data_IF_135069978181
#
_entry.id   IF_135069978181
#
_cell.length_a   1.000
_cell.length_b   1.000
_cell.length_c   1.000
_cell.angle_alpha   90.00
_cell.angle_beta   90.00
_cell.angle_gamma   90.00
#
_symmetry.space_group_name_H-M   'P 1'
#
loop_
_entity.id
_entity.type
_entity.pdbx_description
1 polymer ?
#
# COMPACT_ATOMS: atom_id res chain seq x y z
N UNK A 1 -1.12 10.17 -10.24
CA UNK A 1 -0.49 10.16 -11.43
C UNK A 1 -1.26 9.11 -12.70
N UNK A 2 -1.66 7.85 -11.82
CA UNK A 2 -2.50 7.03 -12.77
C UNK A 2 -3.96 7.81 -13.14
N UNK A 3 -4.72 7.92 -12.59
CA UNK A 3 -5.90 9.45 -12.38
C UNK A 3 -5.74 10.59 -13.65
N UNK A 4 -4.38 10.84 -13.45
CA UNK A 4 -4.06 11.16 -14.76
C UNK A 4 -3.98 10.71 -16.03
N UNK A 5 -3.55 9.86 -16.22
CA UNK A 5 -3.72 9.10 -17.44
C UNK A 5 -5.03 8.57 -17.59
N UNK A 6 -5.65 7.99 -16.68
CA UNK A 6 -6.85 7.19 -17.14
C UNK A 6 -7.92 8.49 -17.50
N UNK A 7 -7.89 9.51 -16.89
CA UNK A 7 -8.84 10.73 -17.26
C UNK A 7 -8.26 11.34 -18.39
N UNK A 8 -7.07 11.88 -18.71
CA UNK A 8 -6.53 13.02 -19.18
C UNK A 8 -5.74 12.46 -20.66
N UNK A 9 -5.30 11.46 -20.51
CA UNK A 9 -4.37 10.52 -21.28
C UNK A 9 -2.83 10.34 -20.67
N UNK A 10 -2.09 10.01 -21.64
CA UNK A 10 -0.65 9.73 -21.74
C UNK A 10 0.01 10.95 -21.48
N UNK A 11 -0.78 11.76 -22.90
CA UNK A 11 0.42 12.45 -23.46
C UNK A 11 0.34 13.78 -22.38
N UNK A 12 -0.78 13.87 -21.34
CA UNK A 12 -1.10 15.03 -20.08
C UNK A 12 -0.13 14.36 -18.91
N UNK A 13 -0.30 12.97 -18.76
CA UNK A 13 0.59 12.66 -17.51
C UNK A 13 2.50 12.83 -17.90
N UNK A 14 2.78 12.79 -18.95
CA UNK A 14 4.12 12.58 -19.13
C UNK A 14 4.27 14.31 -19.28
N UNK A 15 3.42 15.30 -19.48
CA UNK A 15 3.48 16.49 -19.25
C UNK A 15 4.03 16.65 -17.68
N UNK A 16 2.97 16.27 -17.07
CA UNK A 16 2.66 16.73 -15.48
C UNK A 16 4.52 15.74 -15.18
N UNK A 17 4.76 15.15 -15.25
CA UNK A 17 6.43 14.14 -15.24
C UNK A 17 7.08 15.16 -15.49
N UNK A 18 7.20 15.64 -16.52
CA UNK A 18 8.49 16.64 -17.12
C UNK A 18 8.32 17.74 -16.55
N UNK A 19 7.40 18.70 -16.46
CA UNK A 19 7.23 19.79 -15.44
C UNK A 19 7.94 19.53 -14.14
N UNK A 20 7.53 18.37 -13.69
CA UNK A 20 7.75 17.97 -11.77
C UNK A 20 9.13 17.73 -12.09
N UNK A 21 9.65 16.93 -13.17
CA UNK A 21 11.05 16.65 -13.46
C UNK A 21 12.12 17.46 -13.68
N UNK A 22 11.37 18.98 -13.79
CA UNK A 22 12.08 20.34 -14.61
C UNK A 22 12.39 20.56 -12.89
N UNK A 23 11.31 20.74 -12.34
CA UNK A 23 11.24 21.32 -11.21
C UNK A 23 12.39 20.96 -9.97
N UNK A 24 12.39 19.52 -9.99
CA UNK A 24 13.41 18.36 -9.11
C UNK A 24 14.67 18.62 -9.51
N UNK A 25 14.92 18.84 -11.04
CA UNK A 25 16.77 19.09 -11.82
C UNK A 25 17.12 20.60 -10.74
N UNK A 26 16.14 21.39 -10.39
CA UNK A 26 16.86 22.64 -9.62
C UNK A 26 17.55 22.51 -8.48
N UNK A 27 16.91 21.26 -7.67
CA UNK A 27 18.39 20.67 -6.36
C UNK A 27 19.24 20.26 -7.33
N UNK A 28 19.76 19.67 -8.59
CA UNK A 28 21.10 19.02 -8.69
C UNK A 28 22.46 20.33 -8.48
N UNK A 29 23.46 19.30 -7.53
CA UNK A 29 24.80 20.02 -7.24
C UNK A 29 25.31 19.46 -6.87
N UNK A 30 26.48 20.07 -5.78
CA UNK A 30 27.42 19.13 -5.14
C UNK A 30 27.46 18.09 -4.29
N UNK A 31 26.29 18.62 -4.06
CA UNK A 31 25.42 17.32 -2.68
C UNK A 31 24.70 16.98 -2.60
N UNK A 32 23.52 17.11 -4.10
CA UNK A 32 22.48 16.66 -4.55
C UNK A 32 22.03 15.86 -5.74
N UNK A 33 21.68 15.02 -6.07
CA UNK A 33 21.71 14.09 -7.33
C UNK A 33 20.56 14.39 -7.24
N UNK A 34 19.65 14.25 -8.66
CA UNK A 34 18.26 13.71 -8.84
C UNK A 34 17.96 12.76 -10.15
N UNK A 35 17.55 11.58 -9.68
CA UNK A 35 17.16 10.52 -11.22
C UNK A 35 15.69 10.42 -10.90
N UNK A 36 15.53 10.20 -12.36
CA UNK A 36 13.87 10.12 -12.41
C UNK A 36 14.50 8.31 -12.83
N UNK A 37 13.41 7.34 -11.95
CA UNK A 37 13.73 5.75 -12.04
C UNK A 37 12.55 5.36 -12.53
N UNK A 38 11.57 5.77 -12.63
CA UNK A 38 9.97 4.96 -13.48
C UNK A 38 9.40 6.08 -13.70
N UNK A 39 8.38 6.10 -14.37
CA UNK A 39 6.81 7.14 -14.81
C UNK A 39 6.30 7.85 -13.73
N UNK A 40 6.34 7.63 -12.20
CA UNK A 40 5.82 8.88 -12.23
C UNK A 40 6.98 9.17 -10.30
N UNK A 41 8.25 8.09 -10.25
CA UNK A 41 9.10 8.23 -9.31
C UNK A 41 10.29 8.69 -9.72
N UNK A 42 10.91 9.70 -8.71
CA UNK A 42 12.10 9.75 -8.68
C UNK A 42 12.94 9.94 -7.18
N UNK A 43 13.79 9.61 -7.58
CA UNK A 43 14.78 9.65 -6.44
C UNK A 43 16.40 10.73 -6.53
N UNK A 44 16.26 11.21 -5.23
CA UNK A 44 17.19 12.18 -4.90
C UNK A 44 18.63 11.44 -3.92
N UNK A 45 19.63 11.49 -4.39
CA UNK A 45 20.74 11.28 -3.49
C UNK A 45 21.36 12.43 -2.74
N UNK A 46 21.32 12.56 -1.35
CA UNK A 46 21.78 13.79 -0.89
C UNK A 46 23.12 13.69 0.28
N UNK A 47 23.97 14.22 -0.13
CA UNK A 47 25.31 14.18 0.70
C UNK A 47 24.74 14.81 1.63
N UNK A 48 24.61 14.74 2.52
CA UNK A 48 24.83 15.55 4.01
C UNK A 48 25.72 15.01 5.15
N UNK A 49 26.88 14.90 5.32
CA UNK A 49 27.62 14.44 6.54
C UNK A 49 27.56 15.62 7.74
N UNK A 50 27.02 16.05 7.63
CA UNK A 50 26.45 17.19 9.30
C UNK A 50 25.05 16.72 9.56
N UNK A 51 24.04 16.34 8.95
CA UNK A 51 23.29 16.61 9.62
C UNK A 51 22.09 17.19 9.81
N UNK A 52 22.81 18.21 8.34
CA UNK A 52 22.29 19.62 8.54
C UNK A 52 20.53 20.09 8.10
N UNK A 53 20.19 19.05 8.02
CA UNK A 53 18.26 19.29 7.73
C UNK A 53 18.26 19.48 6.07
N UNK A 54 18.93 18.80 5.26
CA UNK A 54 19.08 19.31 3.90
C UNK A 54 17.62 18.59 3.04
N UNK A 55 17.31 17.73 3.89
CA UNK A 55 16.31 16.38 3.09
C UNK A 55 15.24 17.39 3.59
N UNK A 56 14.64 18.09 4.98
CA UNK A 56 13.62 18.50 5.49
C UNK A 56 13.65 20.17 4.34
N UNK A 57 14.91 20.51 4.03
CA UNK A 57 15.09 21.80 3.65
C UNK A 57 14.02 21.68 2.08
N UNK A 58 14.69 20.61 1.57
CA UNK A 58 14.21 19.97 0.10
C UNK A 58 12.58 19.78 0.05
N UNK A 59 12.17 18.86 1.42
CA UNK A 59 10.81 18.28 1.64
C UNK A 59 10.00 19.37 1.35
N UNK A 60 10.27 20.68 2.05
CA UNK A 60 9.20 21.73 2.33
C UNK A 60 9.02 22.75 1.07
N UNK A 61 10.26 22.43 0.15
CA UNK A 61 10.14 23.20 -1.44
C UNK A 61 9.15 22.46 -1.98
N UNK A 62 9.79 21.13 -2.26
CA UNK A 62 8.57 19.97 -2.66
C UNK A 62 7.18 20.46 -2.39
N UNK A 63 7.04 20.30 -1.44
CA UNK A 63 5.35 20.47 -0.91
C UNK A 63 4.82 22.32 -0.68
N UNK A 64 5.97 23.02 -1.04
CA UNK A 64 5.25 24.45 -1.46
C UNK A 64 5.24 24.64 -2.89
N UNK A 65 5.81 23.88 -4.36
CA UNK A 65 5.65 23.79 -5.12
C UNK A 65 4.44 22.91 -5.77
N UNK A 66 3.98 21.48 -4.83
CA UNK A 66 3.11 21.23 -4.82
C UNK A 66 1.58 21.46 -4.48
N UNK A 67 2.01 22.57 -3.92
CA UNK A 67 0.76 23.32 -3.33
C UNK A 67 0.15 24.35 -4.87
N UNK A 68 1.02 24.70 -5.23
CA UNK A 68 0.72 25.45 -6.62
C UNK A 68 0.53 24.61 -8.05
N UNK A 69 -0.81 24.53 -8.58
CA UNK A 69 -1.12 24.30 -9.85
C UNK A 69 -0.08 23.95 -10.84
N UNK A 70 -0.11 22.83 -11.87
CA UNK A 70 0.42 22.80 -13.21
C UNK A 70 -0.30 22.68 -14.02
N UNK A 71 0.26 23.86 -14.83
CA UNK A 71 -1.02 24.10 -16.32
C UNK A 71 -0.40 22.87 -17.48
N UNK A 72 -1.31 22.43 -18.00
CA UNK A 72 -0.75 21.68 -19.06
C UNK A 72 -0.94 22.60 -20.48
N UNK A 73 -0.61 22.24 -21.32
CA UNK A 73 -0.65 22.44 -23.08
C UNK A 73 -2.18 22.61 -23.29
N UNK A 74 -2.63 21.55 -23.05
CA UNK A 74 -4.01 21.75 -23.49
C UNK A 74 -5.30 22.59 -22.40
N UNK A 75 -4.05 22.98 -21.85
CA UNK A 75 -5.59 24.45 -20.58
C UNK A 75 -6.02 23.28 -19.57
N UNK A 76 -5.61 22.13 -19.36
CA UNK A 76 -5.57 21.15 -18.29
C UNK A 76 -5.14 22.12 -16.66
N UNK A 77 -5.22 21.99 -15.53
CA UNK A 77 -4.73 22.90 -14.00
C UNK A 77 -5.17 21.82 -13.25
N UNK A 78 -3.33 20.99 -13.01
CA UNK A 78 -3.58 20.46 -11.95
C UNK A 78 -2.96 20.20 -10.40
N UNK A 79 -3.70 19.76 -9.71
CA UNK A 79 -2.73 19.47 -8.04
C UNK A 79 -2.57 18.41 -7.95
N UNK A 80 -1.33 18.36 -7.59
CA UNK A 80 -0.93 17.21 -7.27
C UNK A 80 -0.67 17.09 -5.86
N UNK A 81 -0.16 15.92 -5.51
CA UNK A 81 0.38 15.63 -4.07
C UNK A 81 2.06 14.04 -4.00
N UNK A 82 2.97 14.91 -3.48
CA UNK A 82 3.94 13.94 -3.26
C UNK A 82 4.05 13.40 -2.11
N UNK A 83 4.19 11.86 -2.14
CA UNK A 83 4.58 11.23 -1.21
C UNK A 83 6.37 10.80 -1.19
N UNK A 84 6.79 10.90 0.15
CA UNK A 84 8.36 10.64 0.09
C UNK A 84 8.80 10.10 0.81
N UNK A 85 9.53 9.26 0.63
CA UNK A 85 10.66 7.72 1.28
C UNK A 85 11.76 8.24 1.62
N UNK A 86 12.11 8.42 3.02
CA UNK A 86 13.69 8.68 3.04
C UNK A 86 14.22 7.34 4.22
N UNK A 87 15.79 7.10 3.42
CA UNK A 87 16.47 5.84 4.02
C UNK A 87 18.09 6.96 4.03
N UNK A 88 18.56 6.44 5.25
CA UNK A 88 19.72 7.01 5.81
C UNK A 88 20.85 5.80 5.70
N UNK A 89 21.84 6.25 4.92
CA UNK A 89 23.44 5.56 4.90
C UNK A 89 23.88 5.62 6.21
N UNK A 90 24.78 4.66 7.17
CA UNK A 90 24.42 3.25 7.07
C UNK A 90 23.21 2.71 7.83
N UNK A 91 22.14 3.24 8.51
CA UNK A 91 21.68 2.75 9.07
C UNK A 91 20.52 2.04 8.41
N UNK A 92 20.27 2.40 7.30
CA UNK A 92 18.64 1.79 6.50
C UNK A 92 19.78 0.80 5.70
N UNK A 93 20.93 0.78 5.09
CA UNK A 93 21.53 -0.28 4.40
C UNK A 93 22.87 0.42 3.62
N UNK A 94 23.66 -0.60 3.54
CA UNK A 94 24.94 -0.76 3.17
C UNK A 94 25.71 -0.48 1.74
N UNK A 95 24.62 -0.57 0.58
CA UNK A 95 24.91 -0.49 -0.96
C UNK A 95 23.16 0.57 -1.40
N UNK A 96 23.74 0.94 -2.07
CA UNK A 96 22.71 1.85 -2.53
C UNK A 96 21.55 1.44 -3.53
N UNK A 97 21.64 0.12 -4.00
CA UNK A 97 19.94 -0.22 -4.57
C UNK A 97 19.94 -0.51 -3.13
N UNK A 98 20.11 -1.21 -1.77
CA UNK A 98 19.38 -1.68 -0.91
C UNK A 98 18.73 -0.12 -0.03
N UNK A 99 19.29 0.60 -0.01
CA UNK A 99 19.46 2.32 0.21
C UNK A 99 17.86 2.59 -0.50
N UNK A 100 17.97 2.66 -1.98
CA UNK A 100 16.95 2.83 -2.85
C UNK A 100 15.36 1.79 -2.37
N UNK A 101 15.71 0.56 -2.11
CA UNK A 101 14.75 0.03 -2.16
C UNK A 101 14.16 0.10 -0.64
N UNK A 102 15.16 0.56 0.46
CA UNK A 102 14.10 0.84 1.37
C UNK A 102 13.70 2.26 1.51
N UNK A 103 14.13 3.51 0.49
CA UNK A 103 13.40 4.60 0.75
C UNK A 103 11.89 4.10 0.02
N UNK A 104 11.94 3.32 -1.18
CA UNK A 104 10.93 3.04 -1.89
C UNK A 104 9.85 2.27 -1.08
N UNK A 105 10.51 1.47 -0.22
CA UNK A 105 9.23 0.41 0.79
C UNK A 105 8.48 1.51 1.88
N UNK A 106 9.23 2.60 2.48
CA UNK A 106 8.61 3.33 3.29
C UNK A 106 7.66 4.46 2.58
N UNK A 107 8.27 4.95 1.54
CA UNK A 107 7.30 5.83 0.49
C UNK A 107 6.00 5.24 0.51
N UNK A 108 6.02 3.74 0.26
CA UNK A 108 4.66 2.60 -0.56
C UNK A 108 3.82 2.96 0.95
N UNK A 109 4.34 2.55 2.01
CA UNK A 109 3.98 2.62 3.32
C UNK A 109 3.02 4.01 3.86
N UNK A 110 4.46 5.17 3.29
CA UNK A 110 3.58 6.41 3.42
C UNK A 110 2.06 6.81 2.40
N UNK A 111 2.33 6.38 1.28
CA UNK A 111 0.86 6.16 0.41
C UNK A 111 -0.06 5.52 1.33
N UNK A 112 -0.34 4.29 1.92
CA UNK A 112 -0.63 3.56 2.24
C UNK A 112 -1.47 4.17 3.51
N UNK A 113 -0.95 5.06 4.16
CA UNK A 113 -1.18 5.53 5.53
C UNK A 113 -2.02 7.19 4.96
N UNK A 114 -2.36 7.43 4.35
CA UNK A 114 -2.63 8.57 3.39
C UNK A 114 -2.34 9.77 2.51
N UNK A 115 -1.47 9.28 1.87
CA UNK A 115 -0.23 9.97 0.75
C UNK A 115 -0.18 11.56 1.41
N UNK A 116 0.89 11.85 0.85
CA UNK A 116 1.00 13.14 1.09
C UNK A 116 2.03 13.96 2.18
N UNK A 117 2.81 13.00 2.20
CA UNK A 117 3.53 13.04 3.72
C UNK A 117 4.95 12.34 3.41
N UNK A 118 6.03 12.84 4.14
CA UNK A 118 7.22 11.62 4.42
C UNK A 118 7.21 11.08 5.15
N UNK A 119 8.29 9.62 5.00
CA UNK A 119 8.26 9.10 5.74
C UNK A 119 9.21 8.28 5.38
N UNK A 120 9.77 7.87 7.00
CA UNK A 120 11.50 7.78 7.32
C UNK A 120 11.48 6.31 7.69
N UNK A 121 12.73 5.63 6.86
CA UNK A 121 12.87 4.27 7.17
C UNK A 121 13.17 4.26 8.77
N UNK A 122 12.24 2.87 9.29
CA UNK A 122 12.37 2.26 10.22
C UNK A 122 12.43 0.86 10.11
N UNK A 123 13.48 0.15 11.36
CA UNK A 123 13.55 -1.43 11.12
C UNK A 123 12.08 -2.15 11.24
N UNK A 124 11.30 -1.76 12.17
CA UNK A 124 10.21 -2.37 12.30
C UNK A 124 9.08 -1.97 10.84
N UNK A 125 9.17 -0.92 9.58
CA UNK A 125 8.77 -0.85 8.60
C UNK A 125 9.40 -1.44 7.78
N UNK A 126 10.05 -2.05 7.29
CA UNK A 126 10.73 -3.43 6.91
C UNK A 126 10.12 -4.77 7.33
N UNK A 127 10.24 -4.77 8.44
CA UNK A 127 9.89 -6.41 9.26
C UNK A 127 8.07 -6.29 8.41
N UNK A 128 7.54 -5.18 9.08
CA UNK A 128 6.37 -5.36 8.57
C UNK A 128 5.83 -5.70 6.69
N UNK A 129 6.82 -4.65 6.55
CA UNK A 129 6.41 -5.27 4.73
C UNK A 129 6.86 -6.19 4.27
N UNK A 130 7.86 -7.14 5.09
CA UNK A 130 8.74 -8.20 4.75
C UNK A 130 7.30 -9.66 5.04
N UNK A 131 7.10 -9.45 6.04
CA UNK A 131 5.97 -10.24 6.68
C UNK A 131 4.23 -10.26 5.76
N UNK A 132 3.92 -8.77 5.34
CA UNK A 132 3.34 -8.89 4.36
C UNK A 132 2.86 -9.42 2.88
N UNK A 133 4.55 -9.09 2.50
CA UNK A 133 4.63 -9.65 0.94
C UNK A 133 4.99 -11.28 1.38
N UNK A 134 5.09 -12.22 2.80
CA UNK A 134 5.46 -13.61 3.05
C UNK A 134 3.80 -13.86 2.90
N UNK A 135 3.01 -13.04 3.99
CA UNK A 135 1.55 -13.71 3.89
C UNK A 135 0.52 -13.43 2.27
N UNK A 136 1.20 -12.57 1.54
CA UNK A 136 0.43 -12.32 0.65
C UNK A 136 0.56 -14.06 -0.36
N UNK A 137 1.54 -14.03 -0.38
CA UNK A 137 2.48 -15.71 -1.22
C UNK A 137 1.31 -16.28 -0.43
N UNK A 138 1.72 -16.91 1.29
CA UNK A 138 0.73 -17.60 1.85
C UNK A 138 -0.78 -18.06 1.52
N UNK A 139 -1.16 -16.55 1.20
CA UNK A 139 -2.71 -16.41 1.25
C UNK A 139 -3.04 -16.90 -0.32
N UNK A 140 -2.12 -16.89 -1.23
CA UNK A 140 -2.45 -17.63 -2.49
C UNK A 140 -2.58 -19.12 -2.91
N UNK A 141 -1.51 -19.75 -2.11
CA UNK A 141 -1.49 -20.84 -1.75
C UNK A 141 -2.52 -21.38 -1.13
N UNK A 142 -3.27 -20.95 0.00
CA UNK A 142 -4.37 -21.35 0.97
C UNK A 142 -5.89 -20.83 0.07
N UNK A 143 -5.89 -19.66 -0.90
CA UNK A 143 -7.04 -20.27 -1.71
C UNK A 143 -7.15 -21.47 -2.98
N UNK A 144 -5.73 -21.60 -3.19
CA UNK A 144 -5.93 -23.15 -3.99
C UNK A 144 -6.09 -24.37 -3.23
N UNK A 145 -5.21 -24.35 -2.21
CA UNK A 145 -5.82 -25.35 -1.35
C UNK A 145 -6.76 -25.30 -0.26
N UNK A 146 -7.71 -24.39 -0.45
CA UNK A 146 -8.98 -24.31 0.55
C UNK A 146 -8.42 -24.09 2.24
N UNK A 147 -7.86 -23.65 2.13
CA UNK A 147 -7.21 -23.87 3.40
C UNK A 147 -7.74 -22.89 4.33
N UNK A 148 -9.66 -22.58 4.15
CA UNK A 148 -10.09 -21.63 5.10
C UNK A 148 -11.04 -22.61 5.63
N UNK A 149 -11.55 -22.01 6.99
CA UNK A 149 -12.61 -22.22 7.95
C UNK A 149 -13.71 -21.65 7.93
N UNK A 150 -14.91 -21.88 8.39
CA UNK A 150 -16.15 -20.97 8.89
C UNK A 150 -16.19 -21.34 9.97
N UNK A 151 -16.17 -20.52 10.72
CA UNK A 151 -17.08 -20.15 12.22
C UNK A 151 -18.27 -19.87 11.96
N UNK A 152 -19.12 -20.55 12.89
CA UNK A 152 -20.46 -19.56 12.78
C UNK A 152 -20.80 -18.80 14.13
N UNK A 153 -21.26 -17.58 14.09
CA UNK A 153 -21.46 -16.70 15.41
C UNK A 153 -23.09 -16.50 15.43
N UNK A 154 -23.69 -17.27 16.63
CA UNK A 154 -25.30 -17.30 16.68
C UNK A 154 -25.49 -16.02 16.83
N UNK A 155 -26.91 -15.15 16.43
CA UNK A 155 -27.48 -13.91 16.13
C UNK A 155 -28.84 -14.63 17.27
N UNK A 156 -29.07 -13.62 18.11
CA UNK A 156 -30.52 -13.83 18.90
C UNK A 156 -31.16 -12.41 19.12
N UNK A 157 -32.39 -12.63 19.17
CA UNK A 157 -32.99 -11.28 19.41
C UNK A 157 -33.52 -11.25 20.81
N UNK A 158 -33.10 -10.06 21.32
CA UNK A 158 -32.80 -9.76 22.47
C UNK A 158 -34.15 -9.70 23.79
N UNK A 159 -35.08 -9.59 23.03
CA UNK A 159 -36.30 -9.63 23.75
C UNK A 159 -36.52 -11.10 24.39
N UNK A 160 -36.63 -12.55 23.41
CA UNK A 160 -37.14 -13.63 23.41
C UNK A 160 -35.49 -14.60 23.13
N UNK A 161 -34.70 -14.31 23.09
CA UNK A 161 -33.61 -14.91 22.97
C UNK A 161 -33.80 -16.21 21.86
N UNK A 162 -34.87 -16.30 21.19
CA UNK A 162 -35.07 -16.83 20.30
C UNK A 162 -33.96 -17.06 18.63
N UNK A 163 -33.10 -17.63 17.97
CA UNK A 163 -31.79 -17.31 16.96
C UNK A 163 -32.36 -17.02 16.34
N UNK A 164 -31.87 -15.53 15.66
CA UNK A 164 -32.18 -14.81 14.70
C UNK A 164 -31.25 -15.49 13.56
N UNK A 165 -29.92 -15.82 13.62
CA UNK A 165 -29.64 -16.48 12.33
C UNK A 165 -28.03 -16.40 12.78
N UNK A 166 -27.07 -16.61 11.68
CA UNK A 166 -25.69 -16.72 12.48
C UNK A 166 -24.40 -15.74 11.37
N UNK A 167 -23.32 -15.35 12.24
CA UNK A 167 -22.61 -14.54 11.17
C UNK A 167 -21.53 -16.18 10.44
N UNK A 168 -21.63 -16.27 9.77
CA UNK A 168 -20.27 -16.28 8.98
C UNK A 168 -18.64 -16.18 8.97
N UNK A 169 -17.99 -16.33 9.76
CA UNK A 169 -16.33 -15.76 9.99
C UNK A 169 -15.55 -16.38 9.49
N UNK A 170 -15.14 -16.00 8.60
CA UNK A 170 -13.95 -16.56 7.54
C UNK A 170 -12.70 -16.56 8.87
N UNK A 171 -12.14 -18.19 8.85
CA UNK A 171 -10.56 -18.43 9.70
C UNK A 171 -9.53 -18.98 8.58
N UNK A 172 -8.65 -18.39 8.63
CA UNK A 172 -7.18 -18.90 7.86
C UNK A 172 -5.99 -20.09 8.88
N UNK A 173 -6.14 -21.12 8.40
CA UNK A 173 -4.87 -21.66 9.36
C UNK A 173 -3.76 -21.80 8.07
N UNK A 174 -2.97 -21.59 8.67
CA UNK A 174 -1.38 -21.85 7.79
C UNK A 174 -1.24 -22.87 7.62
N UNK A 175 0.22 -23.93 7.09
CA UNK A 175 0.61 -24.96 6.81
C UNK A 175 1.48 -25.47 8.35
N UNK A 176 1.68 -24.67 9.10
CA UNK A 176 1.57 -25.07 10.36
C UNK A 176 0.56 -25.02 11.36
N UNK A 177 -0.80 -24.98 11.25
CA UNK A 177 -1.57 -24.84 12.09
C UNK A 177 -2.20 -23.47 12.67
N UNK A 178 -0.92 -22.95 12.53
CA UNK A 178 -2.09 -21.51 13.17
C UNK A 178 -2.83 -20.73 12.52
N UNK A 179 -3.90 -20.42 13.40
CA UNK A 179 -5.00 -19.10 12.93
C UNK A 179 -4.31 -18.04 12.43
N UNK A 180 -4.06 -17.43 11.49
CA UNK A 180 -4.11 -15.81 10.88
C UNK A 180 -5.39 -15.38 10.99
N UNK A 181 -5.48 -14.14 11.84
CA UNK A 181 -6.65 -13.08 11.78
C UNK A 181 -7.34 -12.48 10.25
N UNK A 182 -8.22 -12.78 10.37
CA UNK A 182 -9.04 -12.08 8.98
C UNK A 182 -8.63 -10.74 9.16
N UNK A 183 -8.37 -9.53 9.88
CA UNK A 183 -7.93 -8.44 10.62
C UNK A 183 -6.52 -8.10 9.37
N UNK A 184 -5.40 -8.85 8.90
CA UNK A 184 -4.60 -9.39 8.26
C UNK A 184 -4.64 -9.68 6.98
N UNK A 185 -5.07 -10.92 6.90
CA UNK A 185 -5.76 -11.49 5.85
C UNK A 185 -6.38 -10.81 4.70
N UNK A 186 -7.31 -10.14 4.78
CA UNK A 186 -8.64 -9.62 4.22
C UNK A 186 -8.05 -7.93 3.76
N UNK A 187 -7.06 -7.62 4.27
CA UNK A 187 -6.95 -6.33 3.69
C UNK A 187 -5.72 -6.65 2.12
N UNK A 188 -5.03 -7.76 2.32
CA UNK A 188 -4.18 -8.08 1.37
C UNK A 188 -4.80 -8.72 0.67
N UNK A 189 -5.90 -9.94 0.65
CA UNK A 189 -7.14 -10.35 -0.61
C UNK A 189 -7.71 -9.12 -0.84
N UNK A 190 -8.23 -7.88 -0.57
CA UNK A 190 -8.53 -7.32 -1.32
C UNK A 190 -7.51 -6.34 -2.23
N UNK A 191 -6.74 -6.15 -1.55
CA UNK A 191 -5.58 -5.56 -2.50
C UNK A 191 -4.92 -6.28 -4.01
N UNK A 192 -4.87 -7.53 -3.83
CA UNK A 192 -4.40 -8.40 -4.53
C UNK A 192 -5.87 -9.04 -5.43
N UNK A 193 -6.76 -8.79 -5.30
CA UNK A 193 -7.52 -9.61 -5.94
C UNK A 193 -8.31 -10.62 -5.37
N UNK A 194 -7.84 -11.62 -4.59
CA UNK A 194 -7.86 -12.91 -4.00
C UNK A 194 -8.89 -12.64 -3.15
N UNK A 195 -9.80 -11.35 -2.64
CA UNK A 195 -10.98 -11.47 -1.61
C UNK A 195 -12.19 -12.05 -2.72
N UNK A 196 -11.90 -11.88 -4.26
CA UNK A 196 -13.21 -12.59 -4.71
C UNK A 196 -13.37 -13.78 -4.60
N UNK A 197 -12.28 -14.80 -5.04
CA UNK A 197 -12.28 -16.18 -4.62
C UNK A 197 -13.15 -16.98 -3.62
N UNK A 198 -12.34 -15.92 -2.15
CA UNK A 198 -12.39 -16.35 -1.58
C UNK A 198 -13.76 -16.18 -0.98
N UNK A 199 -14.69 -15.05 -1.02
CA UNK A 199 -16.23 -14.66 -1.29
C UNK A 199 -16.94 -16.01 -1.67
N UNK A 200 -16.57 -16.08 -2.93
CA UNK A 200 -17.07 -17.18 -3.52
C UNK A 200 -17.10 -18.76 -2.70
N UNK A 201 -16.05 -19.05 -2.03
CA UNK A 201 -15.93 -19.84 -1.12
C UNK A 201 -15.98 -20.26 0.36
N UNK A 202 -16.35 -18.90 0.51
CA UNK A 202 -17.41 -18.25 2.11
C UNK A 202 -18.85 -19.13 1.78
N UNK A 203 -19.14 -17.95 0.57
CA UNK A 203 -21.00 -18.42 0.23
C UNK A 203 -21.32 -19.66 -0.20
N UNK A 204 -20.38 -20.26 -1.28
CA UNK A 204 -20.79 -22.12 -1.23
C UNK A 204 -20.84 -22.13 -0.09
N UNK A 205 -19.56 -22.80 0.74
CA UNK A 205 -19.61 -22.95 1.91
C UNK A 205 -20.81 -22.83 3.02
N UNK A 206 -21.09 -21.70 3.56
CA UNK A 206 -21.99 -21.17 3.69
C UNK A 206 -23.44 -21.69 3.49
N UNK A 207 -23.54 -21.64 2.00
CA UNK A 207 -25.00 -22.02 1.83
C UNK A 207 -25.08 -23.44 2.05
N UNK A 208 -23.85 -24.48 1.79
CA UNK A 208 -24.03 -26.21 1.74
C UNK A 208 -24.35 -26.40 4.00
N UNK A 209 -24.00 -25.70 4.26
CA UNK A 209 -23.28 -25.79 5.67
C UNK A 209 -24.86 -25.65 6.25
N UNK A 210 -25.36 -24.75 5.67
CA UNK A 210 -27.07 -23.90 6.43
C UNK A 210 -27.84 -25.33 5.88
N UNK A 211 -27.64 -25.86 4.51
CA UNK A 211 -28.79 -26.75 3.97
C UNK A 211 -28.41 -28.09 4.54
N UNK A 212 -27.15 -28.57 5.29
CA UNK A 212 -27.01 -29.60 6.04
C UNK A 212 -27.94 -29.38 7.23
N UNK A 213 -28.00 -27.98 8.13
CA UNK A 213 -28.44 -28.15 9.45
C UNK A 213 -29.77 -28.37 8.99
N UNK A 214 -30.56 -28.17 8.05
CA UNK A 214 -31.94 -27.94 7.53
C UNK A 214 -33.14 -27.53 8.71
N UNK A 215 -33.93 -28.38 9.09
CA UNK A 215 -34.89 -27.52 10.52
C UNK A 215 -34.72 -27.89 11.63
N UNK A 216 -33.38 -28.31 11.57
CA UNK A 216 -32.77 -28.31 13.40
C UNK A 216 -32.82 -27.09 14.45
N UNK A 217 -32.53 -26.49 13.53
CA UNK A 217 -32.14 -24.75 14.10
C UNK A 217 -33.21 -23.36 14.31
#
# INVERSE_FOLDING_TARGET
FRKVNDGLGIVAGDELVQQFGSFLKEFNGDDVIVCHLTSDVYCMAIYDPCGNKSVEHIHKKIVKRTREPFYLVGGQVLNITVSVGVAEYPEAATSALELINCAEIVMFKGKAMGKNRIQYFDTPILNDFLKNVELDSKLKEAVFENNFLLYYQPQYYAGNRKLRGVEALIRWKDGNGRMISPAKFIPIAEKNGTIIPIGNWVLEKSIRTFSEWGDRY
#
